data_IF_642754708107
#
_entry.id   IF_642754708107
#
_cell.length_a   1.000
_cell.length_b   1.000
_cell.length_c   1.000
_cell.angle_alpha   90.00
_cell.angle_beta   90.00
_cell.angle_gamma   90.00
#
_symmetry.space_group_name_H-M   'P 1'
#
loop_
_entity.id
_entity.type
_entity.pdbx_description
1 polymer ?
#
# COMPACT_ATOMS: atom_id res chain seq x y z
N UNK A 1 -1.16 24.62 16.34
CA UNK A 1 -2.91 25.23 15.08
C UNK A 1 -2.07 24.91 13.77
N UNK A 2 -1.08 26.23 13.80
CA UNK A 2 -0.91 26.76 12.34
C UNK A 2 0.04 25.72 11.63
N UNK A 3 0.93 24.78 12.58
CA UNK A 3 1.58 23.83 11.65
C UNK A 3 0.50 22.75 11.17
N UNK A 4 -0.95 22.06 11.46
CA UNK A 4 -1.65 21.62 10.74
C UNK A 4 -2.29 22.20 9.56
N UNK A 5 -1.88 23.33 9.41
CA UNK A 5 -2.55 23.89 8.07
C UNK A 5 -1.38 24.15 7.02
N UNK A 6 0.01 24.28 7.47
CA UNK A 6 0.66 24.39 6.80
C UNK A 6 1.32 22.86 6.46
N UNK A 7 1.56 21.53 6.95
CA UNK A 7 1.81 20.56 6.88
C UNK A 7 0.94 19.36 7.47
N UNK A 8 -0.26 19.47 6.44
CA UNK A 8 -1.20 18.57 6.90
C UNK A 8 -0.90 16.68 7.13
N UNK A 9 -0.31 16.80 5.88
CA UNK A 9 -0.01 15.07 5.91
C UNK A 9 0.84 14.74 6.74
N UNK A 10 1.78 15.23 7.20
CA UNK A 10 3.16 15.06 8.47
C UNK A 10 2.52 15.15 9.55
N UNK A 11 2.27 16.40 9.83
CA UNK A 11 1.81 16.78 11.17
C UNK A 11 0.30 16.18 11.33
N UNK A 12 0.41 15.49 12.37
CA UNK A 12 -1.17 14.71 12.74
C UNK A 12 -1.60 15.36 14.30
N UNK A 13 -2.57 15.57 14.35
CA UNK A 13 -3.30 15.70 15.41
C UNK A 13 -3.34 14.72 16.69
N UNK A 14 -3.33 14.60 17.56
CA UNK A 14 -3.74 13.63 18.31
C UNK A 14 -4.94 13.17 18.62
N UNK A 15 -5.71 11.83 19.31
CA UNK A 15 -6.63 11.67 18.85
C UNK A 15 -7.84 12.89 19.77
N UNK A 16 -7.33 12.91 21.10
CA UNK A 16 -7.83 14.06 21.87
C UNK A 16 -8.11 14.90 21.47
N UNK A 17 -7.12 16.06 20.70
CA UNK A 17 -7.08 17.20 19.43
C UNK A 17 -8.07 16.97 18.26
N UNK A 18 -7.94 16.12 17.67
CA UNK A 18 -9.03 15.60 16.78
C UNK A 18 -10.11 15.69 17.30
N UNK A 19 -10.74 14.74 18.19
CA UNK A 19 -12.48 14.42 18.68
C UNK A 19 -12.55 16.22 19.03
N UNK A 20 -11.66 16.89 19.58
CA UNK A 20 -11.96 18.02 20.24
C UNK A 20 -12.32 19.14 19.13
N UNK A 21 -11.44 19.34 17.96
CA UNK A 21 -11.92 20.04 16.79
C UNK A 21 -12.95 19.59 15.80
N UNK A 22 -13.14 18.07 16.06
CA UNK A 22 -14.68 17.78 15.27
C UNK A 22 -15.76 18.21 16.22
N UNK A 23 -15.59 18.32 17.65
CA UNK A 23 -16.76 18.36 18.74
C UNK A 23 -16.93 20.47 18.30
N UNK A 24 -16.10 21.25 18.32
CA UNK A 24 -15.80 22.49 18.20
C UNK A 24 -16.02 22.84 17.09
N UNK A 25 -15.65 22.84 16.08
CA UNK A 25 -15.76 22.97 15.18
C UNK A 25 -16.77 22.47 14.00
N UNK A 26 -17.34 21.45 14.47
CA UNK A 26 -18.49 20.61 13.32
C UNK A 26 -18.04 19.96 12.11
N UNK A 27 -17.21 19.65 11.81
CA UNK A 27 -16.00 19.31 11.11
C UNK A 27 -16.22 17.93 11.28
N UNK A 28 -15.58 16.82 9.96
CA UNK A 28 -15.49 15.30 10.27
C UNK A 28 -14.49 14.94 11.24
N UNK A 29 -14.44 13.59 11.67
CA UNK A 29 -13.26 13.41 12.67
C UNK A 29 -12.16 12.70 11.13
N UNK A 30 -10.69 13.71 11.94
CA UNK A 30 -10.09 13.33 11.26
C UNK A 30 -8.98 11.83 10.58
N UNK A 31 -8.90 11.51 9.23
CA UNK A 31 -8.90 10.62 8.96
C UNK A 31 -8.21 9.71 9.27
N UNK A 32 -6.82 9.89 10.11
CA UNK A 32 -5.50 9.09 11.04
C UNK A 32 -6.96 8.11 11.83
N UNK A 33 -7.89 8.83 12.01
CA UNK A 33 -9.07 8.12 13.56
C UNK A 33 -10.08 7.98 12.72
N UNK A 34 -9.95 8.31 11.66
CA UNK A 34 -11.61 7.20 10.99
C UNK A 34 -11.27 5.64 10.64
N UNK A 35 -11.69 4.53 11.25
CA UNK A 35 -11.57 3.36 10.90
C UNK A 35 -12.78 3.26 9.32
N UNK A 36 -12.84 2.07 8.86
CA UNK A 36 -13.56 1.27 8.14
C UNK A 36 -15.09 1.22 8.11
N UNK A 37 -15.43 1.86 8.75
CA UNK A 37 -16.63 1.56 9.65
C UNK A 37 -17.54 1.33 8.13
N UNK A 38 -17.71 2.01 7.10
CA UNK A 38 -18.66 0.85 5.55
C UNK A 38 -18.68 -0.18 5.40
N UNK A 39 -17.59 -0.75 5.75
CA UNK A 39 -17.26 -2.50 5.68
C UNK A 39 -18.31 -3.08 6.90
N UNK A 40 -18.56 -2.35 8.08
CA UNK A 40 -19.01 -2.66 8.99
C UNK A 40 -20.58 -2.41 8.94
N UNK A 41 -21.26 -3.59 9.39
CA UNK A 41 -23.08 -3.39 9.39
C UNK A 41 -23.60 -2.42 10.43
N UNK A 42 -24.49 -1.94 10.43
CA UNK A 42 -25.48 -1.22 11.60
C UNK A 42 -25.88 -2.09 12.76
N UNK A 43 -25.63 -3.49 12.68
CA UNK A 43 -26.26 -4.32 13.92
C UNK A 43 -24.73 -4.65 14.35
N UNK A 44 -23.54 -4.80 13.64
CA UNK A 44 -22.31 -5.01 14.49
C UNK A 44 -22.29 -3.34 15.32
N UNK A 45 -22.23 -2.19 14.77
CA UNK A 45 -22.29 -0.91 15.48
C UNK A 45 -23.02 -1.14 16.78
N UNK A 46 -24.05 -1.60 17.03
CA UNK A 46 -25.08 -1.77 18.23
C UNK A 46 -24.53 -2.53 19.09
N UNK A 47 -24.10 -3.87 18.64
CA UNK A 47 -23.22 -5.16 19.20
C UNK A 47 -22.14 -4.52 19.79
N UNK A 48 -21.22 -3.94 18.98
CA UNK A 48 -20.03 -3.21 19.35
C UNK A 48 -20.50 -2.46 20.77
N UNK A 49 -21.05 -1.37 20.35
CA UNK A 49 -21.33 -0.57 21.52
C UNK A 49 -21.95 -1.22 22.78
N UNK A 50 -23.06 -2.19 22.19
CA UNK A 50 -23.20 -3.00 23.93
C UNK A 50 -22.45 -3.44 24.43
N UNK A 51 -21.22 -4.18 24.10
CA UNK A 51 -20.45 -4.57 24.94
C UNK A 51 -19.39 -3.88 25.61
N UNK A 52 -19.14 -2.82 24.76
CA UNK A 52 -18.10 -1.75 24.79
C UNK A 52 -18.28 -0.65 25.65
N UNK A 53 -19.64 -0.70 26.30
CA UNK A 53 -20.08 0.28 27.09
C UNK A 53 -19.80 -1.06 28.30
N UNK A 54 -19.68 -1.82 29.11
CA UNK A 54 -19.29 -2.96 30.05
C UNK A 54 -17.94 -3.25 29.83
N UNK A 55 -17.30 -3.34 28.68
CA UNK A 55 -15.81 -3.63 28.73
C UNK A 55 -14.33 -2.74 28.22
N UNK A 56 -14.73 -1.64 28.16
CA UNK A 56 -14.19 -0.50 27.85
C UNK A 56 -13.42 0.09 28.99
N UNK A 57 -12.99 0.02 29.78
CA UNK A 57 -12.29 1.07 30.32
C UNK A 57 -11.15 1.39 30.28
N UNK A 58 -10.53 2.43 31.10
CA UNK A 58 -8.98 2.82 31.00
C UNK A 58 -7.84 2.15 30.53
N UNK A 59 -8.00 0.67 31.06
CA UNK A 59 -7.34 -0.09 30.53
C UNK A 59 -7.03 -0.65 29.09
N UNK A 60 -7.92 -0.41 28.14
CA UNK A 60 -7.99 -0.50 26.73
C UNK A 60 -8.26 -2.03 26.48
N UNK A 61 -7.94 -2.99 27.66
CA UNK A 61 -8.07 -4.12 27.43
C UNK A 61 -9.44 -4.81 27.10
N UNK A 62 -9.73 -5.77 25.90
CA UNK A 62 -11.30 -6.22 26.16
C UNK A 62 -11.36 -7.65 26.09
N UNK A 63 -12.19 -8.59 26.78
CA UNK A 63 -12.33 -10.03 26.58
C UNK A 63 -12.58 -10.30 25.37
N UNK A 64 -11.74 -11.61 25.30
CA UNK A 64 -12.01 -12.14 23.66
C UNK A 64 -13.50 -12.55 23.50
N UNK A 65 -13.89 -12.11 22.41
CA UNK A 65 -15.17 -12.19 21.67
C UNK A 65 -14.47 -12.18 20.09
N UNK A 66 -15.55 -13.50 19.64
CA UNK A 66 -15.11 -13.57 18.11
C UNK A 66 -15.91 -12.56 17.13
N UNK A 67 -17.11 -12.17 17.71
CA UNK A 67 -17.93 -11.39 17.73
C UNK A 67 -17.15 -9.86 17.12
N UNK A 68 -16.66 -9.26 18.14
CA UNK A 68 -16.06 -8.45 18.33
C UNK A 68 -14.59 -8.32 17.41
N UNK A 69 -14.04 -9.53 18.03
CA UNK A 69 -12.90 -9.79 16.82
C UNK A 69 -13.06 -9.33 15.16
N UNK A 70 -13.97 -9.88 14.68
CA UNK A 70 -14.35 -9.39 13.45
C UNK A 70 -14.69 -8.38 13.29
N UNK A 71 -15.43 -7.75 13.86
CA UNK A 71 -15.95 -6.28 13.91
C UNK A 71 -14.69 -5.72 13.99
N UNK A 72 -14.20 -5.40 14.34
CA UNK A 72 -12.57 -5.08 14.53
C UNK A 72 -11.49 -5.09 13.42
N UNK A 73 -11.41 -6.21 12.77
CA UNK A 73 -10.76 -6.53 11.49
C UNK A 73 -11.49 -6.32 10.44
N UNK A 74 -12.71 -5.99 10.01
CA UNK A 74 -13.51 -5.39 9.16
C UNK A 74 -13.53 -4.10 9.03
N UNK A 75 -13.40 -2.91 10.11
CA UNK A 75 -13.54 -1.15 10.31
C UNK A 75 -11.83 -1.79 10.15
N UNK A 76 -10.72 -2.40 10.03
CA UNK A 76 -9.59 -2.35 9.61
C UNK A 76 -8.93 -1.60 10.85
N UNK A 77 -9.37 -2.25 12.02
CA UNK A 77 -8.97 -1.19 13.47
C UNK A 77 -7.68 -1.81 14.10
N UNK A 78 -6.45 -1.48 14.57
CA UNK A 78 -5.27 -1.67 14.77
C UNK A 78 -5.84 -2.55 15.97
N UNK A 79 -5.55 -3.84 16.46
CA UNK A 79 -5.27 -4.17 17.77
C UNK A 79 -4.51 -5.23 17.69
N UNK A 80 -4.25 -5.51 19.27
CA UNK A 80 -3.37 -6.61 19.67
C UNK A 80 -4.00 -7.83 20.66
N UNK A 81 -3.31 -9.17 20.30
CA UNK A 81 -3.84 -10.35 20.66
C UNK A 81 -3.31 -10.49 22.14
N UNK A 82 -2.88 -10.16 23.56
CA UNK A 82 -2.24 -10.28 25.13
C UNK A 82 -2.82 -11.32 26.15
N UNK A 83 -2.46 -12.06 26.48
CA UNK A 83 -2.97 -12.86 27.24
C UNK A 83 -4.56 -13.36 26.95
N UNK A 84 -4.72 -13.55 25.64
CA UNK A 84 -5.95 -13.98 25.08
C UNK A 84 -7.18 -12.82 25.12
N UNK A 85 -6.66 -11.72 25.82
CA UNK A 85 -7.50 -10.73 25.42
C UNK A 85 -7.31 -9.53 24.48
N UNK A 86 -8.43 -8.67 23.54
CA UNK A 86 -7.77 -7.94 23.07
C UNK A 86 -7.16 -6.37 22.87
N UNK A 87 -6.41 -6.28 22.96
CA UNK A 87 -6.02 -5.12 23.49
C UNK A 87 -5.88 -3.72 22.45
N UNK A 88 -6.14 -2.69 22.34
CA UNK A 88 -6.59 -1.13 21.54
C UNK A 88 -5.23 -0.61 21.82
N UNK A 89 -5.24 0.27 20.64
CA UNK A 89 -4.22 1.62 21.22
C UNK A 89 -4.70 2.65 22.19
N UNK A 90 -4.47 2.99 22.89
CA UNK A 90 -4.94 4.25 23.57
C UNK A 90 -5.70 5.22 22.64
N UNK A 91 -5.21 5.86 21.65
CA UNK A 91 -5.71 6.59 20.92
C UNK A 91 -7.20 5.72 20.33
N UNK A 92 -6.77 4.76 19.94
CA UNK A 92 -8.01 4.42 19.22
C UNK A 92 -9.52 3.90 20.40
N UNK A 93 -8.58 3.80 21.25
CA UNK A 93 -9.83 3.04 22.59
C UNK A 93 -10.64 4.79 23.16
N UNK A 94 -9.52 6.26 22.82
CA UNK A 94 -10.26 7.13 23.12
C UNK A 94 -11.22 7.65 22.04
N UNK A 95 -10.96 7.25 20.74
CA UNK A 95 -11.93 7.52 19.58
C UNK A 95 -13.23 6.67 19.89
N UNK A 96 -13.06 5.39 19.62
CA UNK A 96 -14.03 4.38 20.47
C UNK A 96 -15.00 5.03 21.21
N UNK A 97 -14.50 5.19 22.01
CA UNK A 97 -15.26 5.77 23.64
C UNK A 97 -16.05 7.26 23.38
N UNK A 98 -15.64 8.05 22.34
CA UNK A 98 -16.11 9.11 21.91
C UNK A 98 -17.26 8.73 20.83
N UNK A 99 -17.20 7.86 19.47
CA UNK A 99 -17.87 7.93 18.94
C UNK A 99 -18.97 7.04 19.16
N UNK A 100 -18.92 6.30 20.15
CA UNK A 100 -19.78 5.80 20.36
C UNK A 100 -20.89 6.16 21.50
N UNK A 101 -20.15 7.37 22.03
CA UNK A 101 -21.01 7.99 23.13
C UNK A 101 -21.24 7.00 24.13
N UNK A 102 -20.11 6.24 24.99
CA UNK A 102 -20.24 4.88 25.86
C UNK A 102 -20.61 5.49 27.36
N UNK A 103 -20.18 7.08 27.43
CA UNK A 103 -20.67 7.40 28.74
C UNK A 103 -22.68 8.00 28.40
N UNK A 104 -23.22 8.15 28.06
CA UNK A 104 -24.76 7.68 27.99
C UNK A 104 -25.17 6.79 27.47
N UNK A 105 -25.06 5.05 27.93
CA UNK A 105 -25.86 4.16 27.47
C UNK A 105 -26.93 4.26 26.82
N UNK A 106 -27.77 4.94 27.88
CA UNK A 106 -29.44 5.21 27.37
C UNK A 106 -29.67 5.39 25.95
N UNK A 107 -28.63 6.36 25.43
CA UNK A 107 -28.70 6.99 24.13
C UNK A 107 -28.87 5.96 23.26
N UNK A 108 -30.53 5.51 22.43
CA UNK A 108 -30.56 4.78 21.15
C UNK A 108 -30.81 5.63 20.17
N UNK A 109 -29.78 5.35 18.94
CA UNK A 109 -30.04 5.84 17.58
C UNK A 109 -30.30 4.88 16.82
N UNK A 110 -31.65 5.42 15.96
CA UNK A 110 -31.88 4.56 14.72
C UNK A 110 -30.91 4.96 13.64
N UNK A 111 -29.78 4.77 13.02
CA UNK A 111 -29.24 5.21 11.33
C UNK A 111 -29.79 4.19 10.52
N UNK A 112 -29.60 5.00 8.96
CA UNK A 112 -30.17 4.02 8.09
C UNK A 112 -28.65 3.35 7.54
N UNK A 113 -27.50 3.81 7.83
CA UNK A 113 -26.36 3.26 7.57
C UNK A 113 -25.10 3.49 8.78
N UNK A 114 -23.99 2.52 8.91
CA UNK A 114 -23.28 2.62 10.16
C UNK A 114 -22.74 4.38 10.29
N UNK A 115 -21.98 4.35 9.16
CA UNK A 115 -21.59 5.90 9.49
C UNK A 115 -22.25 6.80 9.62
N UNK A 116 -23.87 6.75 9.41
CA UNK A 116 -24.86 7.23 10.17
C UNK A 116 -25.33 7.31 11.37
N UNK A 117 -25.37 5.50 11.78
CA UNK A 117 -25.32 5.77 13.29
C UNK A 117 -24.36 6.51 14.60
N UNK A 118 -23.34 6.04 13.39
CA UNK A 118 -21.60 6.83 14.60
C UNK A 118 -22.17 8.27 14.15
N UNK A 119 -22.47 9.01 13.19
CA UNK A 119 -22.21 10.00 13.21
C UNK A 119 -23.22 10.69 14.37
N UNK A 120 -23.93 10.11 14.72
CA UNK A 120 -25.59 10.40 15.44
C UNK A 120 -24.89 10.39 16.73
N UNK A 121 -24.36 9.43 17.10
CA UNK A 121 -23.79 8.64 18.62
C UNK A 121 -22.89 9.75 18.62
N UNK A 122 -22.19 10.25 18.19
CA UNK A 122 -20.85 10.95 18.32
C UNK A 122 -20.83 12.47 18.78
N UNK A 123 -22.05 12.91 18.04
CA UNK A 123 -22.26 14.43 17.65
C UNK A 123 -21.50 15.28 16.73
N UNK A 124 -21.02 14.44 15.85
CA UNK A 124 -20.16 15.01 14.82
C UNK A 124 -20.03 14.01 13.18
N UNK A 125 -20.16 14.67 12.29
CA UNK A 125 -20.50 13.58 10.61
C UNK A 125 -18.86 12.71 10.74
N UNK A 126 -18.93 11.42 10.82
CA UNK A 126 -18.43 10.35 10.06
C UNK A 126 -18.24 10.28 8.98
N UNK A 127 -17.46 10.35 8.12
CA UNK A 127 -17.53 10.17 6.77
C UNK A 127 -16.67 8.79 6.15
N UNK A 128 -17.34 8.63 5.34
CA UNK A 128 -16.71 7.14 4.43
C UNK A 128 -15.03 7.32 4.34
N UNK A 129 -13.96 6.96 5.43
CA UNK A 129 -12.25 6.35 4.60
C UNK A 129 -12.17 6.24 3.52
N UNK A 130 -12.46 5.35 3.17
CA UNK A 130 -12.30 4.47 1.73
C UNK A 130 -13.38 4.18 0.96
N UNK A 131 -14.51 5.07 -0.08
CA UNK A 131 -15.29 4.80 -1.43
C UNK A 131 -15.35 4.22 -1.67
N UNK A 132 -13.65 4.52 -2.75
CA UNK A 132 -13.10 4.09 -4.04
C UNK A 132 -12.51 2.32 -3.60
N UNK A 133 -12.46 1.67 -4.01
CA UNK A 133 -11.63 0.80 -3.78
C UNK A 133 -10.77 0.25 -5.39
N UNK A 134 -9.76 0.16 -5.60
CA UNK A 134 -8.75 0.11 -7.31
C UNK A 134 -8.46 -1.10 -7.05
N UNK A 135 -8.23 -1.91 -8.15
CA UNK A 135 -8.06 -2.84 -8.08
C UNK A 135 -7.27 -3.02 -9.18
N UNK A 136 -5.77 -3.75 -8.51
CA UNK A 136 -4.66 -3.89 -9.65
C UNK A 136 -3.82 -5.21 -9.63
N UNK A 137 -3.52 -5.45 -10.92
CA UNK A 137 -3.16 -6.68 -11.26
C UNK A 137 -1.16 -6.81 -11.40
N UNK A 138 -0.71 -7.55 -11.18
CA UNK A 138 0.91 -7.51 -11.17
C UNK A 138 1.04 -7.36 -12.71
N UNK A 139 1.33 -6.20 -13.49
CA UNK A 139 2.07 -6.58 -14.60
C UNK A 139 3.59 -6.72 -14.76
N UNK A 140 4.10 -7.46 -16.24
CA UNK A 140 5.29 -7.15 -16.34
C UNK A 140 6.34 -5.82 -15.61
N UNK A 141 7.09 -7.08 -14.31
CA UNK A 141 7.93 -5.81 -13.79
C UNK A 141 8.80 -4.77 -14.76
N UNK A 142 9.25 -3.45 -14.18
CA UNK A 142 9.64 -2.64 -15.23
C UNK A 142 11.59 -3.44 -15.51
N UNK A 143 11.45 -3.05 -17.11
CA UNK A 143 13.05 -3.57 -17.17
C UNK A 143 14.14 -2.82 -17.73
N UNK A 144 15.48 -2.72 -16.54
CA UNK A 144 16.51 -2.23 -16.49
C UNK A 144 17.69 -2.45 -17.40
N UNK A 145 17.40 -4.25 -17.54
CA UNK A 145 18.55 -5.24 -18.44
C UNK A 145 19.07 -4.30 -19.58
N UNK A 146 20.19 -4.40 -19.94
CA UNK A 146 20.87 -4.10 -21.35
C UNK A 146 19.92 -4.68 -22.44
N UNK A 147 20.12 -4.29 -23.46
CA UNK A 147 20.01 -5.05 -24.86
C UNK A 147 21.09 -5.96 -25.46
N UNK A 148 21.30 -7.05 -24.85
CA UNK A 148 22.51 -7.91 -25.05
C UNK A 148 21.33 -8.93 -25.70
N UNK A 149 22.36 -9.08 -26.94
CA UNK A 149 22.21 -10.28 -27.76
C UNK A 149 22.18 -12.02 -27.22
N UNK A 150 22.15 -12.76 -27.69
CA UNK A 150 22.41 -14.29 -27.48
C UNK A 150 23.10 -15.01 -28.35
N UNK A 151 24.44 -15.16 -28.76
CA UNK A 151 25.35 -14.75 -27.42
C UNK A 151 25.40 -13.39 -27.54
N UNK A 152 26.46 -12.91 -26.24
CA UNK A 152 26.99 -11.76 -26.16
C UNK A 152 27.96 -11.39 -27.53
N UNK A 153 27.45 -10.15 -28.39
CA UNK A 153 27.85 -9.65 -29.39
C UNK A 153 28.70 -8.59 -29.08
N UNK A 154 30.03 -8.18 -29.26
CA UNK A 154 30.82 -6.59 -29.21
C UNK A 154 30.68 -6.19 -30.15
N UNK A 155 30.68 -6.86 -31.54
CA UNK A 155 31.22 -6.28 -32.65
C UNK A 155 30.34 -6.90 -33.74
N UNK A 156 29.77 -6.49 -35.14
CA UNK A 156 29.54 -7.30 -36.05
C UNK A 156 30.55 -7.79 -36.77
N UNK A 157 31.22 -8.90 -36.62
CA UNK A 157 32.12 -9.15 -37.45
C UNK A 157 31.99 -10.62 -37.64
N UNK A 158 31.62 -11.14 -38.96
CA UNK A 158 31.06 -12.88 -39.50
C UNK A 158 32.77 -13.64 -39.05
N UNK A 159 32.31 -14.30 -37.80
CA UNK A 159 33.28 -15.70 -37.47
C UNK A 159 33.31 -16.64 -37.86
N UNK A 160 32.25 -16.97 -38.87
CA UNK A 160 31.61 -17.87 -39.44
C UNK A 160 31.26 -19.22 -38.46
N UNK A 161 31.72 -20.39 -38.61
CA UNK A 161 32.07 -21.50 -37.78
C UNK A 161 33.35 -21.51 -36.73
N UNK A 162 34.57 -20.72 -37.24
CA UNK A 162 35.66 -20.51 -36.60
C UNK A 162 35.82 -20.08 -35.27
N UNK A 163 34.86 -19.41 -34.78
CA UNK A 163 34.49 -18.62 -33.35
C UNK A 163 33.82 -18.96 -32.44
N UNK A 164 33.50 -20.87 -32.80
CA UNK A 164 32.79 -21.34 -31.91
C UNK A 164 31.48 -20.69 -31.19
N UNK A 165 30.62 -21.41 -30.36
CA UNK A 165 29.58 -21.28 -29.98
C UNK A 165 29.46 -19.63 -29.46
N UNK A 166 30.49 -19.26 -29.30
CA UNK A 166 30.51 -17.82 -28.74
C UNK A 166 30.87 -16.57 -29.94
N UNK A 167 30.99 -17.42 -30.56
CA UNK A 167 31.40 -16.34 -31.94
C UNK A 167 32.75 -15.41 -31.71
N UNK A 168 33.36 -16.43 -31.02
CA UNK A 168 34.63 -15.51 -30.56
C UNK A 168 35.77 -15.17 -31.40
N UNK A 169 35.92 -13.74 -32.00
CA UNK A 169 36.80 -13.36 -33.13
C UNK A 169 38.42 -13.83 -32.58
N UNK A 170 39.16 -14.13 -31.05
CA UNK A 170 40.59 -14.37 -30.78
C UNK A 170 40.85 -15.72 -31.04
N UNK A 171 39.26 -16.68 -30.97
CA UNK A 171 39.76 -18.17 -31.12
C UNK A 171 39.82 -18.22 -32.94
N UNK A 172 38.80 -17.32 -33.76
CA UNK A 172 38.52 -17.80 -34.96
C UNK A 172 40.17 -16.85 -35.53
N UNK A 173 40.96 -16.23 -34.87
CA UNK A 173 42.17 -15.78 -35.64
C UNK A 173 43.20 -16.45 -35.48
N UNK A 174 42.92 -17.60 -34.10
CA UNK A 174 44.02 -18.83 -34.35
C UNK A 174 44.15 -19.69 -35.00
N UNK A 175 43.15 -19.93 -36.10
CA UNK A 175 42.64 -20.91 -37.10
C UNK A 175 43.58 -20.45 -38.57
N UNK A 176 44.48 -21.15 -39.18
CA UNK A 176 45.23 -20.95 -40.06
C UNK A 176 44.26 -20.01 -41.24
N UNK A 177 42.97 -20.82 -41.86
CA UNK A 177 42.39 -20.51 -42.70
C UNK A 177 40.62 -20.67 -42.77
N UNK A 178 40.24 -19.72 -42.68
CA UNK A 178 38.67 -19.33 -42.63
C UNK A 178 38.16 -18.81 -43.49
N UNK A 179 36.92 -19.54 -44.19
CA UNK A 179 35.81 -19.43 -45.03
C UNK A 179 34.61 -18.62 -44.57
N UNK A 180 34.73 -16.77 -44.57
CA UNK A 180 33.84 -16.08 -44.45
C UNK A 180 33.72 -15.34 -45.51
N UNK A 181 32.18 -15.01 -45.55
CA UNK A 181 31.43 -14.26 -46.52
C UNK A 181 31.74 -12.95 -45.73
N UNK A 182 32.56 -11.92 -46.75
CA UNK A 182 33.03 -10.49 -46.96
C UNK A 182 32.77 -9.82 -48.05
N UNK A 183 32.59 -8.63 -48.02
CA UNK A 183 32.57 -7.37 -49.05
C UNK A 183 33.96 -7.18 -49.11
N UNK A 184 34.20 -7.13 -50.63
CA UNK A 184 35.98 -6.95 -50.25
C UNK A 184 36.31 -5.34 -50.92
N UNK A 185 37.29 -4.61 -50.61
CA UNK A 185 37.36 -3.30 -50.98
C UNK A 185 38.46 -2.92 -51.51
N UNK A 186 38.38 -2.12 -52.86
CA UNK A 186 40.09 -1.84 -53.12
C UNK A 186 40.23 -0.48 -53.61
N UNK A 187 41.50 0.10 -52.44
CA UNK A 187 41.74 1.31 -52.60
C UNK A 187 42.52 1.71 -54.09
N UNK A 188 42.21 2.63 -54.75
CA UNK A 188 42.00 3.34 -55.78
C UNK A 188 43.37 3.97 -56.00
N UNK A 189 43.83 4.65 -55.11
CA UNK A 189 45.29 5.16 -54.90
C UNK A 189 46.72 3.87 -55.27
N UNK A 190 46.51 2.95 -54.72
CA UNK A 190 47.73 2.19 -54.36
C UNK A 190 47.49 0.26 -55.15
N UNK A 191 45.97 0.37 -55.21
CA UNK A 191 45.46 -1.40 -55.69
C UNK A 191 45.66 -2.48 -54.92
N UNK A 192 46.10 -1.95 -53.60
CA UNK A 192 45.94 -2.83 -52.52
C UNK A 192 44.02 -3.10 -52.10
N UNK A 193 43.80 -4.63 -52.05
CA UNK A 193 42.33 -4.92 -51.95
C UNK A 193 42.59 -5.24 -50.28
N UNK A 194 41.54 -5.26 -49.50
CA UNK A 194 41.33 -5.17 -48.42
C UNK A 194 39.78 -5.65 -47.68
N UNK A 195 39.57 -6.73 -46.96
CA UNK A 195 38.02 -7.05 -46.74
C UNK A 195 37.74 -6.00 -46.14
N UNK A 196 36.40 -5.72 -46.59
CA UNK A 196 35.87 -4.50 -45.44
C UNK A 196 34.71 -4.72 -44.35
N UNK A 197 35.27 -4.35 -43.04
CA UNK A 197 35.17 -4.29 -41.96
C UNK A 197 33.58 -3.67 -41.91
#
# INVERSE_FOLDING_TARGET
>A
MQEFAYNPFSVKPRAGEAIGLSQSLGIPLHPAYTHFWSLVTIQDVYYLREKLIHYLDDSCVLPYDEKLKDILEQARMPHKMVAGAIQLRDDDALVLRTILNLEAPATQVKGASSLEALSLLAGFPIKNKAPIFVGARMGRPEKAKERIMTPRVHGLFPTGQAGGPRRDLIEASRKSVVTLDLVDRSCQQCGRWESKL
#
